data_IF_260494713909
#
_entry.id   IF_260494713909
#
_cell.length_a   1.000
_cell.length_b   1.000
_cell.length_c   1.000
_cell.angle_alpha   90.00
_cell.angle_beta   90.00
_cell.angle_gamma   90.00
#
_symmetry.space_group_name_H-M   'P 1'
#
loop_
_entity.id
_entity.type
_entity.pdbx_description
1 polymer ?
#
# COMPACT_ATOMS: atom_id res chain seq x y z
N UNK A 1 7.65 -14.58 -17.20
CA UNK A 1 6.59 -13.82 -16.45
C UNK A 1 8.37 -12.69 -16.03
N UNK A 2 8.32 -11.94 -16.72
CA UNK A 2 9.98 -10.90 -16.35
C UNK A 2 9.30 -10.28 -14.87
N UNK A 3 10.51 -10.53 -14.05
CA UNK A 3 10.39 -9.48 -12.45
C UNK A 3 11.03 -8.15 -12.84
N UNK A 4 10.41 -6.93 -12.59
CA UNK A 4 10.75 -5.70 -12.50
C UNK A 4 11.15 -5.45 -10.92
N UNK A 5 12.63 -5.48 -10.42
CA UNK A 5 12.83 -4.28 -9.26
C UNK A 5 11.83 -3.11 -8.94
N UNK A 6 11.60 -3.02 -7.71
CA UNK A 6 11.06 -1.53 -7.40
C UNK A 6 11.70 -0.63 -8.04
N UNK A 7 11.48 0.44 -8.65
CA UNK A 7 11.72 1.79 -9.03
C UNK A 7 10.86 2.53 -8.90
N UNK A 8 11.92 3.96 -8.30
CA UNK A 8 11.34 5.39 -8.07
C UNK A 8 10.31 5.80 -9.42
N UNK A 9 9.12 6.59 -8.79
CA UNK A 9 8.24 6.72 -9.42
C UNK A 9 8.00 8.20 -9.06
N UNK A 10 8.35 9.37 -10.54
CA UNK A 10 7.86 10.56 -10.20
C UNK A 10 6.05 10.83 -10.52
N UNK A 11 5.46 11.46 -9.32
CA UNK A 11 4.26 11.01 -9.57
C UNK A 11 3.65 12.62 -9.88
N UNK A 12 4.18 13.99 -9.25
CA UNK A 12 3.90 14.72 -9.68
C UNK A 12 5.34 16.30 -8.89
N UNK A 13 4.88 16.83 -8.79
CA UNK A 13 6.36 18.15 -8.69
C UNK A 13 5.87 18.37 -6.96
N UNK A 14 4.71 17.68 -6.40
CA UNK A 14 4.53 17.77 -4.73
C UNK A 14 4.58 15.95 -4.48
N UNK A 15 4.37 15.21 -5.14
CA UNK A 15 4.62 13.75 -4.52
C UNK A 15 5.81 13.05 -5.50
N UNK A 16 6.75 11.96 -4.50
CA UNK A 16 7.68 11.26 -5.42
C UNK A 16 7.45 9.84 -4.60
N UNK A 17 7.87 8.71 -4.98
CA UNK A 17 7.36 7.35 -4.24
C UNK A 17 8.38 6.52 -4.50
N UNK A 18 9.94 6.92 -3.68
CA UNK A 18 11.18 6.30 -3.84
C UNK A 18 10.75 4.24 -3.35
N UNK A 19 11.67 2.96 -3.53
CA UNK A 19 11.57 1.94 -3.23
C UNK A 19 11.83 2.09 -1.69
N UNK A 20 11.03 1.78 -0.98
CA UNK A 20 11.21 1.51 0.68
C UNK A 20 12.17 0.54 1.38
N UNK A 21 13.56 1.24 1.88
CA UNK A 21 14.07 0.78 2.52
C UNK A 21 14.45 1.07 3.98
N UNK A 22 15.82 0.45 4.53
CA UNK A 22 16.10 0.75 6.19
C UNK A 22 16.44 2.10 6.31
N UNK A 23 16.88 3.01 5.06
CA UNK A 23 17.23 4.41 5.51
C UNK A 23 16.14 5.21 5.78
N UNK A 24 14.82 4.90 5.45
CA UNK A 24 13.64 5.46 6.26
C UNK A 24 13.05 4.91 7.69
N UNK A 25 13.76 4.24 8.01
CA UNK A 25 13.36 3.67 9.30
C UNK A 25 12.85 4.94 10.50
N UNK A 26 13.73 6.01 10.65
CA UNK A 26 13.26 7.13 11.58
C UNK A 26 12.07 8.07 11.23
N UNK A 27 12.43 8.01 9.52
CA UNK A 27 11.39 8.99 9.25
C UNK A 27 10.17 8.36 9.27
N UNK A 28 9.66 6.79 9.24
CA UNK A 28 8.81 6.22 9.14
C UNK A 28 7.91 6.12 10.82
N UNK A 29 9.06 5.71 11.67
CA UNK A 29 8.59 5.91 12.98
C UNK A 29 7.92 7.38 13.54
N UNK A 30 8.61 8.73 12.92
CA UNK A 30 7.88 9.49 13.48
C UNK A 30 6.52 9.66 12.41
N UNK A 31 6.39 9.28 11.66
CA UNK A 31 5.29 9.38 10.99
C UNK A 31 4.09 8.41 11.36
N UNK A 32 4.75 7.25 12.12
CA UNK A 32 3.59 5.99 12.45
C UNK A 32 2.99 7.02 14.41
N UNK A 33 4.30 7.36 14.66
CA UNK A 33 3.81 8.20 16.05
C UNK A 33 2.41 9.15 15.69
N UNK A 34 2.92 10.06 14.76
CA UNK A 34 1.70 11.15 14.57
C UNK A 34 0.21 10.24 14.54
N UNK A 35 0.47 9.38 13.33
CA UNK A 35 -0.37 8.80 12.58
C UNK A 35 -1.10 7.20 13.72
N UNK A 36 -0.18 7.22 14.78
CA UNK A 36 -1.05 5.69 15.69
C UNK A 36 -2.13 6.36 16.19
N UNK A 37 -3.11 5.29 17.05
CA UNK A 37 -2.95 3.56 16.71
C UNK A 37 -3.73 3.43 15.13
N UNK A 38 -3.93 4.73 14.39
CA UNK A 38 -4.98 4.03 12.71
C UNK A 38 -3.71 3.43 11.80
N UNK A 39 -2.59 3.67 11.84
CA UNK A 39 -1.23 3.43 11.67
C UNK A 39 -1.70 1.82 11.59
N UNK A 40 -2.24 1.07 12.71
CA UNK A 40 -1.52 -0.17 13.11
C UNK A 40 -3.16 -1.06 12.54
N UNK A 41 -4.05 -0.55 12.26
CA UNK A 41 -5.00 -0.61 11.74
C UNK A 41 -4.87 -1.06 9.83
N UNK A 42 -3.94 -0.26 9.63
CA UNK A 42 -3.61 -0.49 8.35
C UNK A 42 -2.27 -1.42 8.09
N UNK A 43 -1.59 -1.66 8.59
CA UNK A 43 -0.54 -2.38 8.55
C UNK A 43 -0.62 -4.12 9.24
N UNK A 44 -1.12 -5.14 8.62
CA UNK A 44 -1.46 -5.91 9.43
C UNK A 44 -0.30 -6.68 9.75
N UNK A 45 1.55 -6.62 9.84
CA UNK A 45 2.34 -6.91 10.46
C UNK A 45 2.91 -5.99 11.75
N UNK A 46 2.28 -5.08 11.68
CA UNK A 46 2.27 -4.44 12.95
C UNK A 46 1.76 -4.96 14.46
N UNK A 47 2.14 -5.43 15.40
CA UNK A 47 1.94 -6.02 16.65
C UNK A 47 2.17 -5.30 17.56
N UNK A 48 0.55 -4.84 17.84
CA UNK A 48 0.67 -3.53 18.91
C UNK A 48 1.19 -3.54 20.47
N UNK A 49 1.12 -5.13 20.81
CA UNK A 49 1.85 -5.34 22.14
C UNK A 49 3.66 -5.58 21.77
N UNK A 50 3.92 -5.25 20.97
CA UNK A 50 5.50 -5.51 20.57
C UNK A 50 5.98 -3.74 20.19
N UNK A 51 7.66 -3.27 20.43
CA UNK A 51 8.36 -2.41 20.30
C UNK A 51 7.82 -2.03 18.83
N UNK A 52 7.84 -1.11 18.17
CA UNK A 52 7.79 -0.73 16.75
C UNK A 52 8.72 -0.58 15.70
N UNK A 53 10.11 -0.22 16.31
CA UNK A 53 10.98 -0.04 15.71
C UNK A 53 11.89 -1.28 15.19
N UNK A 54 11.68 -2.73 15.82
CA UNK A 54 12.42 -3.66 15.39
C UNK A 54 11.31 -4.25 14.25
N UNK A 55 10.11 -3.99 14.29
CA UNK A 55 9.18 -4.38 13.57
C UNK A 55 9.22 -3.59 11.84
N UNK A 56 9.52 -2.44 12.22
CA UNK A 56 9.56 -1.73 11.34
C UNK A 56 11.04 -1.73 10.34
N UNK A 57 11.47 -1.87 11.04
CA UNK A 57 13.64 -2.27 10.32
C UNK A 57 13.26 -3.85 9.32
N UNK A 58 12.46 -4.68 10.36
CA UNK A 58 12.17 -5.98 9.87
C UNK A 58 11.46 -5.97 8.67
N UNK A 59 10.40 -5.13 8.33
CA UNK A 59 9.60 -5.21 7.33
C UNK A 59 10.48 -4.45 5.97
N UNK A 60 11.07 -3.41 6.43
CA UNK A 60 12.12 -2.65 5.78
C UNK A 60 13.05 -3.14 4.86
N UNK A 61 13.63 -4.06 5.27
CA UNK A 61 14.55 -4.99 5.40
C UNK A 61 13.98 -6.01 4.28
N UNK A 62 13.15 -6.60 4.64
CA UNK A 62 11.98 -7.28 3.82
C UNK A 62 11.80 -6.92 2.22
N UNK A 63 11.03 -5.67 2.80
CA UNK A 63 10.88 -5.01 1.48
C UNK A 63 11.40 -4.79 0.42
N UNK A 64 12.73 -3.82 1.00
CA UNK A 64 14.45 -3.90 0.10
C UNK A 64 14.46 -5.30 -0.67
N UNK A 65 14.60 -6.42 -0.09
CA UNK A 65 15.21 -7.53 -0.46
C UNK A 65 14.43 -8.16 -1.89
N UNK A 66 12.91 -8.34 -1.30
CA UNK A 66 12.18 -8.87 -2.69
C UNK A 66 11.68 -7.91 -2.83
N UNK A 67 11.87 -6.40 -3.07
CA UNK A 67 11.57 -5.17 -4.10
C UNK A 67 12.85 -5.43 -5.41
N UNK A 68 14.01 -5.71 -4.84
CA UNK A 68 14.92 -6.25 -5.59
C UNK A 68 14.89 -7.36 -6.73
N UNK A 69 14.12 -7.78 -6.44
CA UNK A 69 13.71 -8.86 -7.15
C UNK A 69 12.59 -9.53 -7.51
N UNK A 70 11.68 -8.67 -7.57
CA UNK A 70 10.16 -8.00 -8.03
C UNK A 70 9.36 -9.31 -7.59
N UNK A 71 9.83 -10.16 -6.37
CA UNK A 71 8.90 -10.44 -5.69
C UNK A 71 7.42 -9.26 -5.03
N UNK A 72 7.74 -8.11 -4.40
CA UNK A 72 6.89 -7.16 -3.84
C UNK A 72 7.19 -5.79 -4.15
N UNK A 73 6.51 -4.95 -3.99
CA UNK A 73 6.36 -3.41 -4.55
C UNK A 73 6.51 -2.55 -3.29
N UNK A 74 7.15 -1.92 -2.36
CA UNK A 74 6.74 -0.89 -1.51
C UNK A 74 7.46 0.31 -2.10
N UNK A 75 6.95 1.25 -1.42
CA UNK A 75 7.39 2.89 -1.79
C UNK A 75 7.14 3.77 -0.76
N UNK A 76 7.98 4.41 -0.39
CA UNK A 76 7.99 5.72 0.72
C UNK A 76 7.28 6.78 -0.12
N UNK A 77 6.23 7.34 0.32
CA UNK A 77 5.62 8.46 -0.20
C UNK A 77 6.33 10.02 0.46
N UNK A 78 6.85 10.65 -0.48
CA UNK A 78 7.61 11.42 0.12
C UNK A 78 7.40 13.14 -0.70
N UNK A 79 7.56 13.82 0.11
CA UNK A 79 7.05 15.67 -0.49
C UNK A 79 8.52 15.86 -0.79
N UNK A 80 8.65 16.19 -2.30
CA UNK A 80 10.10 16.34 -3.04
C UNK A 80 11.03 17.62 -2.73
N UNK A 81 10.51 18.79 -2.07
CA UNK A 81 10.90 19.88 -1.66
C UNK A 81 11.58 20.09 -0.17
N UNK A 82 11.28 19.01 0.82
CA UNK A 82 11.46 19.26 1.86
C UNK A 82 12.06 17.64 2.53
N UNK A 83 11.71 16.86 1.66
CA UNK A 83 11.95 15.17 1.94
C UNK A 83 10.90 14.53 2.89
N UNK A 84 9.85 15.16 3.51
CA UNK A 84 9.42 14.54 4.33
C UNK A 84 8.37 13.60 3.74
N UNK A 85 8.50 12.35 4.82
CA UNK A 85 7.49 11.30 4.86
C UNK A 85 5.93 11.54 4.86
N UNK A 86 5.39 11.03 3.84
CA UNK A 86 3.82 11.60 3.67
C UNK A 86 3.02 10.05 3.78
N UNK A 87 3.61 8.88 3.47
CA UNK A 87 3.25 7.59 3.82
C UNK A 87 3.89 6.18 3.25
N UNK A 88 3.16 5.26 3.37
CA UNK A 88 3.92 4.01 2.42
C UNK A 88 2.50 3.64 1.44
N UNK A 89 2.78 2.83 0.63
CA UNK A 89 2.04 2.38 -0.76
C UNK A 89 2.97 0.93 -0.86
N UNK A 90 2.50 0.00 -1.25
CA UNK A 90 2.59 -1.40 -1.56
C UNK A 90 1.84 -2.45 -2.32
N UNK A 91 2.45 -3.08 -3.03
CA UNK A 91 1.85 -4.38 -3.70
C UNK A 91 2.65 -5.26 -3.29
N UNK A 92 1.71 -6.70 -2.30
CA UNK A 92 1.87 -7.58 -1.85
C UNK A 92 1.44 -8.84 -2.49
N UNK A 93 2.37 -10.10 -2.91
CA UNK A 93 1.86 -11.42 -3.77
C UNK A 93 1.04 -11.64 -2.94
N UNK A 94 -0.24 -12.08 -3.45
CA UNK A 94 -1.63 -12.97 -3.11
C UNK A 94 -1.02 -14.70 -3.62
N UNK A 95 -1.64 -15.35 -2.58
CA UNK A 95 -0.29 -16.78 -2.30
C UNK A 95 -1.93 -17.56 -2.86
N UNK A 96 -3.17 -16.81 -2.54
CA UNK A 96 -4.79 -17.92 -2.78
C UNK A 96 -4.72 -17.76 -4.50
N UNK A 97 -4.67 -19.17 -5.12
CA UNK A 97 -5.23 -19.30 -6.19
C UNK A 97 -6.70 -18.72 -6.74
N UNK A 98 -6.46 -17.85 -7.36
CA UNK A 98 -7.67 -17.71 -8.57
C UNK A 98 -8.50 -16.40 -8.71
N UNK A 99 -7.66 -15.57 -7.44
CA UNK A 99 -8.88 -14.30 -6.86
C UNK A 99 -7.96 -12.92 -8.01
N UNK A 100 -6.52 -12.22 -7.68
CA UNK A 100 -5.97 -11.80 -7.75
C UNK A 100 -4.26 -12.15 -7.42
N UNK A 101 -3.17 -11.50 -8.15
CA UNK A 101 -2.01 -11.21 -8.25
C UNK A 101 -1.34 -10.63 -7.56
N UNK A 102 -2.07 -9.38 -7.05
CA UNK A 102 -1.54 -8.43 -5.89
C UNK A 102 -2.68 -7.95 -5.34
N UNK A 103 -2.11 -7.62 -3.90
CA UNK A 103 -2.77 -7.10 -2.90
C UNK A 103 -1.96 -5.58 -3.03
N UNK A 104 -3.08 -4.82 -2.97
CA UNK A 104 -2.55 -3.24 -3.13
C UNK A 104 -3.14 -2.93 -1.64
N UNK A 105 -2.20 -2.09 -0.52
CA UNK A 105 -2.24 -1.69 0.13
C UNK A 105 -1.74 -0.12 0.83
N UNK A 106 -2.08 0.41 1.16
CA UNK A 106 -1.24 2.23 1.96
C UNK A 106 -1.84 2.73 3.06
N UNK A 107 -1.21 3.71 3.11
CA UNK A 107 -1.51 4.53 4.52
C UNK A 107 -1.00 5.80 4.15
N UNK A 108 -1.47 7.22 4.69
CA UNK A 108 -0.72 8.14 4.37
C UNK A 108 -0.70 9.08 6.06
N UNK A 109 -0.03 9.49 6.31
CA UNK A 109 0.06 10.16 7.90
C UNK A 109 -0.80 11.23 8.17
N UNK A 110 -1.43 11.29 9.15
CA UNK A 110 -2.47 12.30 9.21
C UNK A 110 -2.74 13.84 8.99
N UNK A 111 -1.67 13.96 9.29
CA UNK A 111 -1.04 15.40 8.98
C UNK A 111 -1.27 15.60 7.15
N UNK A 112 -1.41 15.18 6.58
CA UNK A 112 -1.04 14.96 5.20
C UNK A 112 -2.54 14.25 4.41
N UNK A 113 -3.48 13.63 5.11
CA UNK A 113 -4.79 13.44 4.80
C UNK A 113 -5.60 14.18 4.07
N UNK A 114 -6.15 13.65 3.13
CA UNK A 114 -7.25 14.87 2.32
C UNK A 114 -7.13 15.44 1.45
N UNK A 115 -5.43 15.38 0.90
CA UNK A 115 -4.94 16.01 0.37
C UNK A 115 -4.66 15.27 -1.55
N UNK A 116 -5.71 14.18 -1.60
CA UNK A 116 -5.36 13.49 -2.55
C UNK A 116 -3.83 12.89 -2.97
N UNK A 117 -3.01 12.40 -1.57
CA UNK A 117 -1.60 11.63 -1.99
C UNK A 117 -2.02 10.87 -2.03
N UNK A 118 -3.06 9.31 -0.81
CA UNK A 118 -3.31 8.36 -1.83
C UNK A 118 -3.50 7.96 -3.02
N UNK A 119 -4.60 8.60 -3.80
CA UNK A 119 -5.01 8.46 -5.16
C UNK A 119 -4.34 8.95 -5.81
N UNK A 120 -2.80 10.29 -5.94
CA UNK A 120 -2.64 9.76 -6.57
C UNK A 120 -1.41 8.54 -6.84
N UNK A 121 -0.95 8.38 -5.54
CA UNK A 121 0.13 7.39 -5.34
C UNK A 121 -0.24 6.24 -5.98
N UNK A 122 -1.72 5.55 -5.39
CA UNK A 122 -2.35 4.21 -6.19
C UNK A 122 -2.13 4.38 -7.70
N UNK A 123 -2.51 5.67 -8.32
CA UNK A 123 -2.78 6.31 -9.44
C UNK A 123 -1.49 5.81 -10.53
N UNK A 124 -0.59 6.20 -9.89
CA UNK A 124 0.76 5.95 -10.16
C UNK A 124 1.37 4.65 -10.21
N UNK A 125 1.18 4.17 -9.24
CA UNK A 125 1.33 2.89 -8.56
C UNK A 125 0.96 1.79 -9.34
N UNK A 126 -0.21 1.90 -9.91
CA UNK A 126 -0.91 0.89 -10.82
C UNK A 126 -0.68 1.45 -12.41
N UNK A 127 -0.36 2.14 -12.62
CA UNK A 127 0.21 3.05 -13.94
C UNK A 127 1.91 1.89 -14.50
N UNK A 128 2.29 1.93 -13.17
CA UNK A 128 3.99 1.40 -13.21
C UNK A 128 3.29 -0.36 -13.37
N UNK A 129 2.62 -0.76 -12.59
CA UNK A 129 2.37 -2.00 -12.87
C UNK A 129 1.69 -2.60 -13.98
N UNK A 130 0.89 -1.65 -14.60
CA UNK A 130 0.59 -2.37 -15.85
C UNK A 130 1.01 -1.91 -17.07
N UNK A 131 2.47 -1.85 -17.18
CA UNK A 131 3.36 -1.63 -17.99
C UNK A 131 4.30 -2.50 -18.19
N UNK A 132 3.81 -3.47 -17.09
CA UNK A 132 5.05 -4.89 -16.98
C UNK A 132 4.15 -5.97 -17.74
N UNK A 133 2.72 -6.11 -17.79
CA UNK A 133 1.85 -7.74 -17.97
C UNK A 133 0.72 -7.34 -17.92
N UNK A 134 -0.03 -7.71 -18.37
CA UNK A 134 -1.76 -8.35 -17.88
C UNK A 134 -1.55 -8.52 -16.26
N UNK A 135 -2.04 -8.28 -15.12
CA UNK A 135 -2.17 -8.37 -13.84
C UNK A 135 -3.72 -7.84 -13.55
N UNK A 136 -3.83 -8.74 -11.91
CA UNK A 136 -5.05 -8.52 -11.42
C UNK A 136 -4.49 -7.98 -10.10
N UNK A 137 -5.23 -6.84 -9.17
CA UNK A 137 -5.09 -6.34 -7.90
C UNK A 137 -5.86 -6.46 -6.96
N UNK A 138 -6.22 -6.97 -6.16
CA UNK A 138 -7.38 -7.01 -5.12
C UNK A 138 -7.15 -5.75 -3.95
N UNK A 139 -7.80 -4.86 -4.03
CA UNK A 139 -8.07 -3.78 -2.69
C UNK A 139 -8.88 -4.57 -1.39
N UNK A 140 -8.41 -4.29 -0.41
CA UNK A 140 -9.16 -4.62 0.74
C UNK A 140 -9.61 -3.73 1.81
N UNK A 141 -10.48 -3.05 1.98
CA UNK A 141 -10.90 -1.89 2.75
C UNK A 141 -11.96 -2.72 4.10
N UNK A 142 -11.74 -2.10 5.22
CA UNK A 142 -12.43 -1.62 6.47
C UNK A 142 -13.55 -1.01 6.33
N UNK A 143 -14.69 -1.60 6.34
CA UNK A 143 -16.05 -0.95 5.54
C UNK A 143 -16.40 -0.18 6.87
N UNK A 144 -15.97 0.55 7.79
CA UNK A 144 -15.91 1.35 8.75
C UNK A 144 -14.51 2.30 8.77
N UNK A 145 -13.83 1.90 7.62
CA UNK A 145 -12.71 3.53 7.26
C UNK A 145 -13.47 4.07 5.99
N UNK A 146 -13.99 4.88 6.10
CA UNK A 146 -14.70 5.98 5.56
C UNK A 146 -14.50 6.48 4.06
N UNK A 147 -12.80 7.00 4.84
CA UNK A 147 -11.65 7.68 3.96
C UNK A 147 -11.68 6.32 3.07
N UNK A 148 -10.98 5.56 3.74
CA UNK A 148 -10.17 4.32 3.03
C UNK A 148 -11.20 3.86 1.94
N UNK A 149 -12.57 3.53 2.24
CA UNK A 149 -13.56 2.96 1.21
C UNK A 149 -14.30 3.84 -0.04
N UNK A 150 -13.97 5.52 0.14
CA UNK A 150 -13.99 6.91 -0.48
C UNK A 150 -12.78 6.05 -1.80
N UNK A 151 -11.60 6.70 -1.42
CA UNK A 151 -10.69 5.75 -2.14
C UNK A 151 -10.30 5.01 -2.54
N UNK A 152 -10.89 3.96 -2.30
CA UNK A 152 -10.90 2.17 -3.11
C UNK A 152 -12.24 2.66 -4.22
N UNK A 153 -13.25 2.90 -3.75
CA UNK A 153 -14.39 2.99 -4.86
C UNK A 153 -13.97 4.04 -5.89
N UNK A 154 -13.10 4.86 -5.09
CA UNK A 154 -12.98 6.33 -6.58
C UNK A 154 -11.88 5.38 -7.73
N UNK A 155 -10.78 4.79 -6.82
CA UNK A 155 -10.18 4.15 -8.08
C UNK A 155 -10.51 2.56 -8.41
N UNK A 156 -11.59 2.31 -8.16
CA UNK A 156 -12.17 1.03 -9.01
C UNK A 156 -13.18 1.57 -9.68
N UNK A 157 -13.84 2.68 -9.61
CA UNK A 157 -14.48 3.37 -10.98
C UNK A 157 -13.36 3.47 -12.00
N UNK A 158 -12.52 4.02 -11.95
CA UNK A 158 -11.26 4.34 -12.59
C UNK A 158 -10.49 3.42 -13.40
N UNK A 159 -10.36 2.46 -13.18
CA UNK A 159 -9.72 1.06 -13.79
C UNK A 159 -10.81 0.17 -13.69
N UNK A 160 -12.12 0.70 -14.11
CA UNK A 160 -13.16 -0.65 -14.43
C UNK A 160 -13.05 -1.42 -13.55
N UNK A 161 -13.16 -1.77 -12.78
CA UNK A 161 -12.98 -2.68 -11.39
C UNK A 161 -14.47 -3.51 -10.77
N UNK A 162 -14.37 -4.07 -10.33
CA UNK A 162 -15.48 -4.60 -9.78
C UNK A 162 -15.51 -5.12 -8.35
N UNK A 163 -16.40 -5.64 -7.28
CA UNK A 163 -16.42 -6.06 -5.75
C UNK A 163 -15.98 -7.61 -6.60
N UNK A 164 -15.06 -8.14 -5.28
CA UNK A 164 -14.63 -9.60 -5.72
C UNK A 164 -15.52 -10.55 -5.37
N UNK A 165 -15.92 -11.68 -6.44
CA UNK A 165 -17.14 -12.48 -6.71
C UNK A 165 -16.93 -13.21 -5.48
N UNK A 166 -15.96 -13.68 -4.83
CA UNK A 166 -15.77 -14.90 -3.60
C UNK A 166 -16.24 -13.65 -2.47
N UNK A 167 -16.31 -12.43 -2.41
CA UNK A 167 -17.13 -11.83 -1.68
C UNK A 167 -15.91 -11.18 -0.47
N UNK A 168 -16.28 -10.68 0.49
CA UNK A 168 -15.47 -9.73 1.72
C UNK A 168 -14.60 -11.05 2.28
N UNK A 169 -13.69 -10.66 2.65
CA UNK A 169 -12.45 -11.24 3.49
C UNK A 169 -12.08 -10.76 4.49
N UNK A 170 -11.74 -11.75 5.67
CA UNK A 170 -11.68 -11.73 6.72
C UNK A 170 -10.23 -11.28 6.97
N UNK A 171 -9.97 -10.22 7.57
CA UNK A 171 -8.48 -9.86 7.90
C UNK A 171 -8.14 -9.76 9.48
N UNK A 172 -6.83 -10.37 9.76
CA UNK A 172 -6.75 -10.27 11.35
C UNK A 172 -5.99 -8.91 11.71
N UNK A 173 -5.96 -7.73 12.11
CA UNK A 173 -5.24 -6.59 11.83
C UNK A 173 -5.00 -5.64 13.79
N UNK A 174 -3.83 -6.10 14.15
CA UNK A 174 -4.10 -5.95 15.50
C UNK A 174 -4.71 -6.70 16.59
N UNK A 175 -4.85 -7.77 15.85
CA UNK A 175 -5.44 -8.95 17.19
C UNK A 175 -7.07 -8.93 16.79
N UNK A 176 -7.60 -8.16 16.21
CA UNK A 176 -8.80 -8.20 15.78
C UNK A 176 -8.97 -8.38 14.19
N UNK A 177 -10.00 -9.81 14.13
CA UNK A 177 -10.25 -10.13 13.25
C UNK A 177 -11.80 -9.35 12.31
N UNK A 178 -11.77 -8.95 11.34
CA UNK A 178 -12.83 -7.68 10.72
C UNK A 178 -13.42 -8.31 9.60
N UNK A 179 -14.03 -8.37 8.70
CA UNK A 179 -14.49 -8.43 7.62
C UNK A 179 -13.97 -7.28 6.66
N UNK A 180 -13.38 -7.36 5.79
CA UNK A 180 -13.08 -6.37 4.59
C UNK A 180 -13.59 -5.99 3.34
N UNK A 181 -14.53 -5.02 3.19
CA UNK A 181 -14.81 -5.32 1.93
C UNK A 181 -13.34 -5.39 0.57
N UNK A 182 -13.50 -6.39 -0.08
CA UNK A 182 -12.84 -6.99 -0.98
C UNK A 182 -12.67 -6.70 -2.70
N UNK A 183 -12.39 -5.87 -3.09
CA UNK A 183 -12.94 -5.03 -4.61
C UNK A 183 -11.38 -5.51 -5.70
N UNK A 184 -11.74 -5.59 -7.06
CA UNK A 184 -10.87 -6.28 -7.63
C UNK A 184 -11.06 -5.12 -9.02
N UNK A 185 -9.55 -5.32 -9.41
CA UNK A 185 -9.23 -4.49 -10.67
C UNK A 185 -8.18 -5.40 -11.91
N UNK A 186 -8.73 -5.60 -13.00
CA UNK A 186 -7.94 -6.32 -13.43
C UNK A 186 -7.15 -5.40 -14.97
N UNK A 187 -5.93 -5.03 -14.53
CA UNK A 187 -5.25 -4.07 -16.09
C UNK A 187 -4.55 -5.23 -17.20
N UNK A 188 -5.43 -4.75 -17.65
CA UNK A 188 -4.90 -5.16 -19.30
C UNK A 188 -4.52 -4.42 -19.65
N UNK A 189 -2.89 -4.73 -20.59
CA UNK A 189 -2.24 -3.31 -21.55
C UNK A 189 -3.33 -2.62 -22.94
#
# INVERSE_FOLDING_TARGET
>A
MQRRATTTIQVDDGLIMRPANTTYTNHLLEAFEETWPEVSRAMPWILPEKEIEPQLADFLDETERTGRVGRMHHWVLIRPWDEAVLGLLGFDRVTRSGIAEWNLGYWVRSSEQRRGIASRAIEAALTWLAELEPVSVELKVDPNNAAGKRTVERTVRRWNGSRCVVGDSAITVAGVRTLHECHLIEIRP
#
